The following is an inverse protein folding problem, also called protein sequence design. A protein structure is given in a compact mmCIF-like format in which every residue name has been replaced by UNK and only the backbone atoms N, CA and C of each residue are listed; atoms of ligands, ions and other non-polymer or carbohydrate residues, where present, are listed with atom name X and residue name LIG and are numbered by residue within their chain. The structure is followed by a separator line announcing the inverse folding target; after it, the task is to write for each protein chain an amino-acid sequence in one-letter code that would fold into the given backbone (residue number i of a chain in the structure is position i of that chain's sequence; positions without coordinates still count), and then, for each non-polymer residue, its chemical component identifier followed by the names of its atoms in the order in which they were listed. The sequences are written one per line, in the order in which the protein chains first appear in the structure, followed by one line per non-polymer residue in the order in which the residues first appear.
data_IF_790402610118
#
_entry.id   IF_790402610118
#
_cell.length_a   1.000
_cell.length_b   1.000
_cell.length_c   1.000
_cell.angle_alpha   90.00
_cell.angle_beta   90.00
_cell.angle_gamma   90.00
#
_symmetry.space_group_name_H-M   'P 1'
#
loop_
_entity.id
_entity.type
_entity.pdbx_description
1 polymer ?
#
# COMPACT_ATOMS: atom_id res chain seq x y z
N UNK A 1 -14.16 2.30 -13.37
CA UNK A 1 -13.29 2.68 -11.74
C UNK A 1 -13.54 2.10 -10.86
N UNK A 2 -14.99 1.73 -10.64
CA UNK A 2 -15.08 0.92 -9.14
C UNK A 2 -14.66 -0.17 -9.00
N UNK A 3 -14.69 -1.19 -10.09
CA UNK A 3 -14.08 -2.47 -10.10
C UNK A 3 -12.43 -2.07 -9.68
N UNK A 4 -12.12 -1.13 -10.48
CA UNK A 4 -10.23 -0.86 -10.13
C UNK A 4 -10.18 -0.64 -8.89
N UNK A 5 -10.87 0.21 -8.10
CA UNK A 5 -10.79 0.33 -6.76
C UNK A 5 -11.05 -0.58 -5.94
N UNK A 6 -11.95 -1.84 -6.35
CA UNK A 6 -12.14 -2.71 -5.25
C UNK A 6 -11.19 -3.59 -5.39
N UNK A 7 -10.65 -3.46 -6.52
CA UNK A 7 -9.25 -4.57 -6.47
C UNK A 7 -8.38 -3.70 -5.69
N UNK A 8 -7.48 -2.36 -5.42
CA UNK A 8 -6.97 -1.95 -5.21
C UNK A 8 -7.26 -2.32 -3.55
N UNK A 9 -8.57 -2.01 -3.00
CA UNK A 9 -9.40 -2.79 -1.91
C UNK A 9 -8.76 -4.22 -1.92
N UNK A 10 -9.17 -4.74 -2.42
CA UNK A 10 -8.69 -6.62 -2.24
C UNK A 10 -7.26 -6.54 -2.05
N UNK A 11 -6.26 -6.04 -2.77
CA UNK A 11 -4.86 -5.92 -2.80
C UNK A 11 -4.50 -5.60 -0.65
N UNK A 12 -5.12 -4.27 -0.72
CA UNK A 12 -5.03 -3.66 0.79
C UNK A 12 -5.13 -4.82 1.78
N UNK A 13 -6.45 -5.56 1.11
CA UNK A 13 -6.90 -6.25 2.08
C UNK A 13 -5.79 -7.46 2.09
N UNK A 14 -5.73 -8.06 1.16
CA UNK A 14 -4.65 -9.16 1.29
C UNK A 14 -3.23 -8.85 2.09
N UNK A 15 -2.67 -7.56 1.74
CA UNK A 15 -1.61 -7.51 2.56
C UNK A 15 -1.56 -7.07 3.51
N UNK A 16 -2.69 -6.37 4.16
CA UNK A 16 -3.12 -6.19 5.78
C UNK A 16 -3.21 -7.60 6.25
N UNK A 17 -4.00 -8.37 6.09
CA UNK A 17 -4.17 -9.78 6.80
C UNK A 17 -3.28 -10.98 6.76
N UNK A 18 -2.10 -10.45 5.61
CA UNK A 18 -0.91 -10.84 5.76
C UNK A 18 0.44 -10.32 6.94
N UNK A 19 0.03 -8.96 6.68
CA UNK A 19 1.03 -8.35 7.57
C UNK A 19 0.22 -8.70 9.26
N UNK A 20 -0.90 -9.16 9.55
CA UNK A 20 -1.59 -9.51 10.85
C UNK A 20 -1.09 -11.19 11.71
N UNK A 21 -1.19 -11.88 10.43
CA UNK A 21 -1.39 -13.00 10.48
C UNK A 21 0.05 -13.53 10.73
N UNK A 22 0.85 -13.55 9.74
CA UNK A 22 2.64 -13.85 9.65
C UNK A 22 3.56 -12.62 9.33
N UNK A 23 3.59 -11.02 10.65
CA UNK A 23 4.47 -10.42 9.53
C UNK A 23 5.96 -10.25 9.44
N UNK A 24 6.71 -11.88 10.36
CA UNK A 24 8.15 -12.07 10.06
C UNK A 24 7.99 -12.76 9.25
N UNK A 25 6.93 -13.27 8.16
CA UNK A 25 7.03 -14.18 6.96
C UNK A 25 7.09 -13.09 5.57
N UNK A 26 5.80 -12.22 5.78
CA UNK A 26 6.36 -10.82 4.98
C UNK A 26 7.03 -10.41 4.96
N UNK A 27 8.22 -9.81 5.76
CA UNK A 27 9.02 -8.86 6.46
C UNK A 27 10.04 -10.15 5.69
N UNK A 28 10.63 -11.05 5.97
CA UNK A 28 11.50 -12.05 5.21
C UNK A 28 11.44 -12.22 3.56
N UNK A 29 10.22 -12.17 3.21
CA UNK A 29 10.71 -12.11 1.68
C UNK A 29 10.37 -10.76 0.77
N UNK A 30 10.16 -9.75 1.78
CA UNK A 30 10.50 -8.88 1.40
C UNK A 30 11.68 -8.04 1.15
N UNK A 31 12.97 -9.05 2.24
CA UNK A 31 14.04 -8.35 2.14
C UNK A 31 14.83 -9.25 0.76
N UNK A 32 14.02 -10.58 0.80
CA UNK A 32 14.97 -11.35 -0.45
C UNK A 32 14.52 -10.92 -1.93
N UNK A 33 13.35 -9.93 -1.86
CA UNK A 33 13.17 -9.53 -2.98
C UNK A 33 13.88 -8.06 -2.80
N UNK A 34 14.01 -7.94 -2.12
CA UNK A 34 14.62 -6.79 -2.21
C UNK A 34 16.12 -6.60 -2.57
N UNK A 35 16.34 -7.55 -2.28
CA UNK A 35 18.10 -7.98 -2.59
C UNK A 35 18.27 -8.74 -3.87
N UNK A 36 17.58 -8.96 -4.27
CA UNK A 36 17.51 -9.33 -5.90
C UNK A 36 17.28 -7.87 -7.27
N UNK A 37 16.97 -6.82 -6.41
CA UNK A 37 16.99 -5.57 -6.84
C UNK A 37 16.35 -4.85 -8.25
N UNK A 38 16.39 -5.73 -9.33
CA UNK A 38 15.50 -5.72 -10.47
C UNK A 38 14.19 -5.86 -10.46
N UNK A 39 13.62 -6.57 -9.30
CA UNK A 39 12.21 -7.24 -8.96
C UNK A 39 11.43 -5.53 -8.91
N UNK A 40 12.34 -5.08 -7.96
CA UNK A 40 12.00 -3.53 -7.23
C UNK A 40 11.30 -2.80 -7.83
N UNK A 41 12.12 -2.42 -9.06
CA UNK A 41 11.11 -1.53 -10.15
C UNK A 41 10.33 -1.73 -10.66
N UNK A 42 9.99 -2.69 -10.96
CA UNK A 42 8.61 -3.31 -11.13
C UNK A 42 7.23 -2.99 -10.47
N UNK A 43 7.90 -3.24 -8.96
CA UNK A 43 6.73 -2.87 -8.08
C UNK A 43 6.41 -1.55 -7.85
N UNK A 44 7.47 -0.67 -7.91
CA UNK A 44 7.35 0.64 -7.52
C UNK A 44 6.36 1.03 -8.87
N UNK A 45 6.50 0.80 -9.99
CA UNK A 45 5.72 1.15 -11.32
C UNK A 45 4.46 0.73 -10.65
N UNK A 46 3.70 -0.21 -10.04
CA UNK A 46 2.43 -0.75 -9.78
C UNK A 46 2.21 0.04 -8.78
N UNK A 47 2.77 0.48 -7.55
CA UNK A 47 2.51 1.03 -6.85
C UNK A 47 2.09 3.03 -7.05
N UNK A 48 2.86 3.48 -8.29
CA UNK A 48 2.53 4.85 -8.50
C UNK A 48 1.35 4.48 -9.24
N UNK A 49 1.23 3.43 -10.61
CA UNK A 49 0.27 2.92 -10.93
C UNK A 49 -1.15 2.96 -10.05
N UNK A 50 -1.42 2.52 -8.84
CA UNK A 50 -2.41 2.07 -8.43
C UNK A 50 -2.66 3.55 -7.58
N UNK A 51 -1.66 4.07 -7.01
CA UNK A 51 -1.79 5.56 -6.47
C UNK A 51 -2.64 6.57 -7.42
N UNK A 52 -2.42 6.81 -8.89
CA UNK A 52 -2.74 7.36 -9.61
C UNK A 52 -4.19 7.45 -9.95
N UNK A 53 -5.01 5.73 -10.23
CA UNK A 53 -6.27 5.14 -10.15
C UNK A 53 -6.77 5.46 -9.24
N UNK A 54 -6.24 5.81 -7.81
CA UNK A 54 -6.82 5.95 -6.17
C UNK A 54 -7.19 7.67 -6.31
N UNK A 55 -6.26 8.54 -7.14
CA UNK A 55 -6.60 9.76 -6.88
C UNK A 55 -7.68 10.46 -7.91
N UNK A 56 -7.54 9.56 -9.32
CA UNK A 56 -8.52 9.79 -10.31
C UNK A 56 -9.70 9.27 -9.70
N UNK A 57 -9.96 8.17 -9.56
CA UNK A 57 -11.38 7.33 -9.40
C UNK A 57 -12.15 7.10 -7.57
N UNK A 58 -11.53 8.12 -6.88
CA UNK A 58 -11.81 8.48 -5.35
C UNK A 58 -12.49 10.15 -5.63
N UNK A 59 -12.71 10.52 -6.95
CA UNK A 59 -13.12 12.18 -6.44
C UNK A 59 -14.85 11.50 -6.57
N UNK A 60 -15.22 12.19 -5.43
CA UNK A 60 -16.87 12.40 -5.18
C UNK A 60 -17.01 11.12 -4.15
N UNK A 61 -16.05 10.53 -3.90
CA UNK A 61 -16.18 9.26 -2.66
C UNK A 61 -16.08 9.87 -1.62
N UNK A 62 -17.11 9.26 -0.43
CA UNK A 62 -16.97 9.72 0.48
C UNK A 62 -15.84 9.28 1.59
N UNK A 63 -15.27 10.11 2.26
CA UNK A 63 -13.55 10.15 2.65
C UNK A 63 -12.65 10.77 1.27
N UNK A 64 -13.07 11.78 0.62
CA UNK A 64 -12.23 12.30 -0.47
C UNK A 64 -10.92 12.74 0.18
N UNK A 65 -10.92 13.23 0.57
CA UNK A 65 -9.53 13.84 1.80
C UNK A 65 -8.82 12.57 2.22
N UNK A 66 -8.97 11.54 3.16
CA UNK A 66 -8.20 10.70 3.17
C UNK A 66 -7.85 9.51 1.67
N UNK A 67 -8.40 9.89 0.75
CA UNK A 67 -8.09 9.03 -0.32
C UNK A 67 -7.16 9.96 -1.12
N UNK A 68 -7.16 11.13 -0.92
CA UNK A 68 -6.15 11.96 -1.51
C UNK A 68 -4.65 12.35 -1.28
N UNK A 69 -5.00 11.93 0.28
CA UNK A 69 -3.29 11.80 1.15
C UNK A 69 -2.90 10.35 1.13
N UNK A 70 -3.79 8.93 0.89
CA UNK A 70 -3.80 7.90 0.59
C UNK A 70 -2.89 7.42 -0.99
N UNK A 71 -3.44 8.25 -1.99
CA UNK A 71 -2.59 7.66 -3.07
C UNK A 71 -1.76 9.08 -3.45
N UNK A 72 -1.45 10.34 -2.96
CA UNK A 72 -0.27 10.92 -3.21
C UNK A 72 0.57 10.01 -2.19
N UNK A 73 0.46 9.70 -1.17
CA UNK A 73 1.39 8.60 -0.78
C UNK A 73 1.80 7.72 -0.75
N UNK A 74 1.26 6.88 -2.00
CA UNK A 74 1.50 5.74 -2.93
C UNK A 74 2.59 6.30 -3.92
N UNK A 75 2.04 7.37 -4.48
CA UNK A 75 2.79 8.03 -5.75
C UNK A 75 3.92 8.21 -5.10
N UNK A 76 4.46 9.42 -4.26
CA UNK A 76 5.31 10.20 -3.68
C UNK A 76 6.29 8.83 -3.63
N UNK A 77 5.93 7.51 -2.38
CA UNK A 77 6.99 6.65 -1.74
C UNK A 77 7.05 5.98 -3.33
N UNK A 78 6.14 5.70 -4.04
CA UNK A 78 6.96 4.91 -5.31
C UNK A 78 8.03 5.70 -6.24
N UNK A 79 7.97 7.29 -6.72
CA UNK A 79 8.24 7.82 -7.26
C UNK A 79 9.80 8.31 -6.56
N UNK A 80 9.62 8.23 -5.15
CA UNK A 80 11.16 8.42 -4.28
C UNK A 80 11.59 6.62 -4.53
N UNK A 81 11.60 5.62 -4.06
CA UNK A 81 11.77 4.66 -4.36
C UNK A 81 12.09 4.09 -5.75
N UNK A 82 11.77 4.29 -6.75
CA UNK A 82 12.19 4.32 -8.43
C UNK A 82 13.29 5.58 -8.89
N UNK A 83 13.39 6.86 -8.08
CA UNK A 83 14.31 7.96 -8.62
C UNK A 83 15.14 8.35 -7.40
N UNK A 84 15.09 7.74 -6.21
CA UNK A 84 15.34 8.32 -5.59
C UNK A 84 16.99 8.03 -4.97
N UNK A 85 17.90 8.29 -4.33
CA UNK A 85 19.38 8.20 -3.83
C UNK A 85 18.94 6.73 -3.57
N UNK A 86 20.37 5.89 -3.99
CA UNK A 86 20.60 5.03 -3.33
C UNK A 86 20.81 4.61 -1.64
N UNK A 87 21.70 5.82 -1.49
CA UNK A 87 21.69 5.60 -0.30
C UNK A 87 20.72 5.58 1.00
N UNK A 88 19.88 6.57 0.29
CA UNK A 88 18.84 7.25 1.12
C UNK A 88 17.65 6.11 1.02
N UNK A 89 17.55 5.51 0.28
CA UNK A 89 16.55 4.37 -0.33
C UNK A 89 17.10 3.26 0.50
N UNK A 90 18.11 2.72 0.75
CA UNK A 90 18.94 1.68 1.36
C UNK A 90 18.75 1.97 3.05
N UNK A 91 18.74 3.05 3.47
CA UNK A 91 18.82 3.74 4.36
C UNK A 91 17.09 3.59 5.07
N UNK A 92 16.06 4.32 4.37
CA UNK A 92 14.75 4.27 4.54
C UNK A 92 14.45 2.21 4.58
N UNK A 93 14.57 1.97 3.18
CA UNK A 93 14.60 0.71 3.79
C UNK A 93 14.23 -0.47 4.93
N UNK A 94 15.83 -0.17 5.24
CA UNK A 94 16.59 -0.71 6.31
C UNK A 94 15.89 -0.35 7.70
N UNK A 95 15.85 1.27 7.84
CA UNK A 95 14.59 1.59 9.28
C UNK A 95 13.37 0.84 9.12
N UNK A 96 12.60 0.82 7.60
CA UNK A 96 11.15 0.33 7.59
C UNK A 96 11.44 -1.40 7.75
N UNK A 97 12.49 -2.36 7.57
CA UNK A 97 12.83 -2.99 7.84
C UNK A 97 13.32 -3.93 9.07
N UNK A 98 13.12 -2.86 10.10
CA UNK A 98 13.95 -3.09 11.18
C UNK A 98 13.35 -2.90 12.82
N UNK A 99 11.48 -2.68 11.91
CA UNK A 99 10.52 -2.52 12.78
C UNK A 99 10.05 -3.90 14.01
N UNK A 100 9.68 -3.43 15.34
CA UNK A 100 8.94 -4.08 15.57
C UNK A 100 7.64 -5.35 14.86
N UNK A 101 7.42 -6.45 14.96
CA UNK A 101 6.12 -7.46 15.02
C UNK A 101 4.91 -6.41 14.91
N UNK A 102 4.71 -5.80 15.93
CA UNK A 102 4.05 -5.14 16.47
C UNK A 102 3.15 -4.08 15.48
N UNK A 103 4.47 -2.79 15.32
CA UNK A 103 4.61 -2.40 14.33
C UNK A 103 3.77 -2.61 13.27
N UNK A 104 4.41 -3.69 12.13
CA UNK A 104 3.83 -4.26 11.09
C UNK A 104 2.51 -4.62 11.68
N UNK A 105 2.01 -5.10 12.52
CA UNK A 105 0.86 -5.71 12.21
C UNK A 105 -0.25 -4.32 12.61
N UNK A 106 0.26 -3.12 13.11
CA UNK A 106 -0.37 -1.79 13.67
C UNK A 106 -0.82 -1.20 11.85
N UNK A 107 0.05 -1.59 11.10
CA UNK A 107 0.02 -0.92 9.77
C UNK A 107 -0.87 -2.25 8.80
N UNK A 108 -1.04 -3.11 9.21
CA UNK A 108 -1.97 -4.81 8.45
C UNK A 108 -3.62 -4.04 9.18
N UNK A 109 -3.54 -3.50 10.20
CA UNK A 109 -5.03 -3.07 10.69
C UNK A 109 -5.47 -2.14 9.68
N UNK A 110 -4.50 -1.16 9.96
CA UNK A 110 -4.40 0.36 9.00
C UNK A 110 -4.98 0.22 7.37
N UNK A 111 -4.37 -1.20 6.98
CA UNK A 111 -4.34 -1.83 5.43
C UNK A 111 -5.78 -2.58 5.17
N UNK A 112 -6.58 -2.78 6.48
CA UNK A 112 -6.92 -3.67 6.12
C UNK A 112 -8.96 -2.87 6.51
N UNK A 113 -8.79 -1.72 7.24
CA UNK A 113 -9.71 -0.57 8.09
C UNK A 113 -9.62 0.36 6.13
N UNK A 114 -8.31 0.42 5.98
CA UNK A 114 -8.10 1.05 4.72
C UNK A 114 -9.25 0.29 3.52
N UNK A 115 -9.00 -0.94 3.10
CA UNK A 115 -9.58 -1.59 2.86
C UNK A 115 -11.50 -1.62 2.55
N UNK A 116 -11.79 -1.84 3.61
CA UNK A 116 -13.05 -2.11 3.79
C UNK A 116 -13.93 -0.33 3.78
N UNK A 117 -13.12 1.01 4.24
CA UNK A 117 -13.70 2.18 3.74
C UNK A 117 -13.76 2.32 2.57
N UNK A 118 -13.13 2.05 1.63
CA UNK A 118 -12.79 1.88 0.67
C UNK A 118 -13.80 0.88 -0.35
N UNK A 119 -14.45 0.21 -0.01
CA UNK A 119 -15.40 -1.06 -0.31
C UNK A 119 -16.72 -0.64 -0.08
N UNK A 120 -16.74 0.30 0.99
CA UNK A 120 -17.92 0.60 1.88
C UNK A 120 -18.09 2.49 0.64
N UNK A 121 -16.97 2.94 0.65
CA UNK A 121 -17.54 4.13 0.10
C UNK A 121 -18.12 3.88 -1.54
N UNK A 122 -17.41 2.57 -1.92
CA UNK A 122 -18.01 2.13 -3.45
C UNK A 122 -19.42 1.70 -3.45
N UNK A 123 -19.91 1.30 -2.33
CA UNK A 123 -21.06 0.97 -1.89
C UNK A 123 -21.56 -0.83 -1.83
N UNK A 124 -19.91 -1.21 -1.89
CA UNK A 124 -20.18 -3.12 -1.45
C UNK A 124 -20.09 -3.41 -0.34
N UNK A 125 -19.61 -2.59 0.57
CA UNK A 125 -20.23 -3.01 2.21
C UNK A 125 -20.83 -2.37 3.30
N UNK A 126 -22.29 -2.66 2.81
CA UNK A 126 -23.28 -1.44 3.44
C UNK A 126 -25.23 -1.55 2.57
N UNK A 127 -25.70 -2.20 3.24
CA UNK A 127 -27.16 -1.97 2.64
C UNK A 127 -27.58 -0.55 2.13
N UNK A 128 -27.94 -0.24 1.52
CA UNK A 128 -28.10 1.33 0.81
C UNK A 128 -29.27 1.36 1.14
#
# INVERSE_FOLDING_TARGET
MKYLLAAIAGIWMADGLALLVAPRQVIARVREVLDLSSAMLRWEGVAICLGIILLLGSRGLHYELLWTVTGTAMVVKGLFLAVGPQEWKTGALTWCLHREDVDYRFWGLGLCTLALLLLNALGWLGVQ
#
